data_IF_601395001226
#
_entry.id   IF_601395001226
#
_cell.length_a   1.000
_cell.length_b   1.000
_cell.length_c   1.000
_cell.angle_alpha   90.00
_cell.angle_beta   90.00
_cell.angle_gamma   90.00
#
_symmetry.space_group_name_H-M   'P 1'
#
loop_
_entity.id
_entity.type
_entity.pdbx_description
1 polymer ?
#
# COMPACT_ATOMS: atom_id res chain seq x y z
N UNK A 1 -12.69 -37.36 69.90
CA UNK A 1 -11.52 -36.93 68.67
C UNK A 1 -11.62 -37.63 67.35
N UNK A 2 -11.73 -39.52 67.00
CA UNK A 2 -11.48 -39.47 65.77
C UNK A 2 -12.70 -39.19 64.39
N UNK A 3 -13.97 -39.12 65.34
CA UNK A 3 -15.01 -38.93 64.31
C UNK A 3 -14.79 -37.29 63.55
N UNK A 4 -13.99 -36.80 64.41
CA UNK A 4 -13.85 -35.31 63.98
C UNK A 4 -13.20 -35.15 62.74
N UNK A 5 -11.99 -35.39 63.02
CA UNK A 5 -10.69 -36.09 62.40
C UNK A 5 -11.35 -36.66 60.67
N UNK A 6 -12.22 -37.36 60.51
CA UNK A 6 -12.79 -38.25 59.40
C UNK A 6 -13.63 -37.10 58.87
N UNK A 7 -14.53 -36.66 59.52
CA UNK A 7 -15.26 -35.54 58.96
C UNK A 7 -14.31 -34.65 58.42
N UNK A 8 -13.63 -34.30 58.84
CA UNK A 8 -12.50 -33.01 58.05
C UNK A 8 -11.75 -33.66 56.68
N UNK A 9 -11.54 -34.39 57.06
CA UNK A 9 -10.83 -35.10 56.00
C UNK A 9 -11.73 -35.67 55.21
N UNK A 10 -12.92 -35.63 54.76
CA UNK A 10 -13.88 -35.84 53.91
C UNK A 10 -14.64 -34.32 52.80
N UNK A 11 -14.46 -33.35 54.00
CA UNK A 11 -14.88 -32.33 53.47
C UNK A 11 -13.54 -31.80 52.61
N UNK A 12 -12.22 -31.88 53.05
CA UNK A 12 -11.07 -31.24 52.24
C UNK A 12 -11.13 -31.94 51.02
N UNK A 13 -11.04 -33.40 50.66
CA UNK A 13 -11.82 -34.42 49.63
C UNK A 13 -12.92 -33.73 48.56
N UNK A 14 -14.00 -33.92 49.19
CA UNK A 14 -14.47 -33.05 48.77
C UNK A 14 -14.33 -31.58 48.19
N UNK A 15 -13.77 -30.35 48.79
CA UNK A 15 -13.40 -29.36 48.54
C UNK A 15 -12.52 -29.85 46.75
N UNK A 16 -11.14 -30.89 47.22
CA UNK A 16 -10.07 -30.50 46.23
C UNK A 16 -10.65 -31.35 45.16
N UNK A 17 -12.21 -32.31 44.61
CA UNK A 17 -12.57 -32.56 43.96
C UNK A 17 -13.82 -31.53 43.28
N UNK A 18 -14.34 -30.45 44.08
CA UNK A 18 -14.82 -29.63 43.41
C UNK A 18 -13.95 -28.67 42.50
N UNK A 19 -12.52 -28.42 43.12
CA UNK A 19 -11.99 -27.32 42.75
C UNK A 19 -11.01 -28.10 41.43
N UNK A 20 -10.90 -29.22 41.49
CA UNK A 20 -10.78 -30.39 40.17
C UNK A 20 -11.16 -29.84 39.07
N UNK A 21 -12.84 -30.23 39.51
CA UNK A 21 -13.95 -30.23 38.46
C UNK A 21 -14.23 -28.95 37.77
N UNK A 22 -13.61 -27.55 38.81
CA UNK A 22 -14.05 -26.26 38.16
C UNK A 22 -12.77 -26.23 37.50
N UNK A 23 -11.35 -26.87 37.71
CA UNK A 23 -10.19 -26.38 36.74
C UNK A 23 -10.29 -27.58 35.70
N UNK A 24 -11.12 -28.73 35.47
CA UNK A 24 -11.64 -29.02 34.48
C UNK A 24 -12.10 -28.64 33.23
N UNK A 25 -13.31 -27.70 33.93
CA UNK A 25 -13.72 -27.33 33.34
C UNK A 25 -13.96 -26.28 32.48
N UNK A 26 -12.93 -25.38 33.62
CA UNK A 26 -11.98 -24.16 32.46
C UNK A 26 -10.89 -25.04 31.60
N UNK A 27 -10.13 -25.62 31.65
CA UNK A 27 -9.36 -26.64 30.98
C UNK A 27 -10.14 -27.36 29.46
N UNK A 28 -11.37 -27.52 29.76
CA UNK A 28 -11.79 -28.13 28.51
C UNK A 28 -13.11 -26.95 27.72
N UNK A 29 -12.54 -25.71 28.18
CA UNK A 29 -13.68 -25.06 27.13
C UNK A 29 -12.80 -25.24 25.75
N UNK A 30 -13.84 -25.59 24.95
CA UNK A 30 -13.73 -24.88 23.83
C UNK A 30 -13.22 -24.12 22.76
N UNK A 31 -11.74 -24.57 21.95
CA UNK A 31 -11.19 -23.33 21.77
C UNK A 31 -11.78 -22.64 20.33
N UNK A 32 -12.50 -21.53 21.03
CA UNK A 32 -13.09 -20.17 20.28
C UNK A 32 -12.61 -19.50 19.46
N UNK A 33 -12.79 -19.07 17.97
CA UNK A 33 -12.17 -17.89 17.05
C UNK A 33 -13.29 -16.98 16.96
N UNK A 34 -12.89 -15.66 16.78
CA UNK A 34 -13.98 -14.27 16.51
C UNK A 34 -13.92 -14.41 15.20
N UNK A 35 -15.41 -14.32 14.59
CA UNK A 35 -15.56 -13.53 13.57
C UNK A 35 -16.55 -12.14 13.49
N UNK A 36 -15.68 -10.93 13.00
CA UNK A 36 -16.76 -10.08 12.71
C UNK A 36 -17.12 -9.56 11.28
N UNK A 37 -18.00 -9.40 10.95
CA UNK A 37 -18.47 -9.25 9.21
C UNK A 37 -18.78 -7.99 9.39
N UNK A 38 -18.38 -7.39 8.95
CA UNK A 38 -19.29 -6.11 7.83
C UNK A 38 -19.51 -5.89 6.60
N UNK A 39 -20.81 -5.66 5.89
CA UNK A 39 -20.77 -5.12 4.72
C UNK A 39 -21.50 -3.72 4.41
N UNK A 40 -21.18 -3.09 3.06
CA UNK A 40 -22.19 -2.34 2.92
C UNK A 40 -22.53 -2.54 1.44
N UNK A 41 -23.99 -2.69 1.12
CA UNK A 41 -25.14 -2.50 1.71
C UNK A 41 -24.69 -4.02 2.95
N UNK A 42 -25.88 -3.71 3.73
CA UNK A 42 -25.96 -4.88 4.13
C UNK A 42 -25.96 -6.39 3.65
N UNK A 43 -26.03 -7.74 4.56
CA UNK A 43 -26.05 -8.97 3.85
C UNK A 43 -26.66 -9.76 4.42
N UNK A 44 -27.18 -11.16 4.27
CA UNK A 44 -27.26 -12.20 4.97
C UNK A 44 -26.35 -12.76 4.98
N UNK A 45 -26.05 -13.47 6.25
CA UNK A 45 -24.74 -14.14 6.26
C UNK A 45 -24.73 -15.28 6.24
N UNK A 46 -24.14 -16.52 5.51
CA UNK A 46 -24.10 -17.72 5.66
C UNK A 46 -22.96 -18.32 6.03
N UNK A 47 -22.55 -19.32 6.88
CA UNK A 47 -21.80 -19.84 7.51
C UNK A 47 -21.60 -21.26 6.93
N UNK A 48 -21.01 -21.97 6.14
CA UNK A 48 -20.85 -23.23 5.71
C UNK A 48 -22.18 -23.99 5.31
N UNK A 49 -22.96 -22.91 4.56
CA UNK A 49 -24.55 -22.88 4.25
C UNK A 49 -25.55 -22.49 5.06
N UNK A 50 -25.07 -22.66 6.16
CA UNK A 50 -25.90 -22.37 7.65
C UNK A 50 -26.25 -20.88 7.46
N UNK A 51 -27.38 -20.40 7.45
CA UNK A 51 -27.84 -18.78 7.74
C UNK A 51 -27.55 -18.58 9.21
N UNK A 52 -26.48 -17.73 9.13
CA UNK A 52 -26.34 -17.39 10.89
C UNK A 52 -26.81 -15.53 11.37
N UNK A 53 -27.35 -15.22 10.16
CA UNK A 53 -27.94 -13.95 10.80
C UNK A 53 -27.33 -12.49 9.27
N UNK A 54 -27.83 -11.06 9.82
CA UNK A 54 -27.03 -9.97 8.67
C UNK A 54 -25.89 -9.74 9.20
N UNK A 55 -25.55 -9.00 8.30
CA UNK A 55 -24.09 -7.28 8.64
C UNK A 55 -24.90 -6.47 9.26
N UNK A 56 -24.35 -5.87 10.37
CA UNK A 56 -23.16 -6.64 11.26
C UNK A 56 -23.23 -7.53 11.77
N UNK A 57 -22.51 -8.29 11.55
CA UNK A 57 -22.79 -9.80 12.29
C UNK A 57 -21.10 -9.85 13.34
N UNK A 58 -21.66 -10.38 14.09
CA UNK A 58 -20.49 -10.96 14.93
C UNK A 58 -20.51 -12.22 15.89
N UNK A 59 -19.74 -13.08 16.12
CA UNK A 59 -19.93 -14.30 16.72
C UNK A 59 -18.39 -15.40 16.67
N UNK A 60 -18.63 -15.98 17.42
CA UNK A 60 -17.67 -17.27 17.68
C UNK A 60 -17.64 -18.66 17.35
N UNK A 61 -16.95 -18.98 16.64
CA UNK A 61 -16.83 -20.46 16.02
C UNK A 61 -15.67 -21.22 16.49
N UNK A 62 -16.41 -22.45 16.10
CA UNK A 62 -14.72 -23.68 16.12
C UNK A 62 -13.51 -23.62 15.11
N UNK A 63 -12.29 -23.18 15.49
CA UNK A 63 -11.23 -22.92 14.37
C UNK A 63 -11.20 -24.03 13.53
N UNK A 64 -11.02 -23.23 12.67
CA UNK A 64 -10.41 -24.18 11.38
C UNK A 64 -11.10 -23.38 9.96
N UNK A 65 -10.99 -24.11 8.97
CA UNK A 65 -11.44 -23.70 8.15
C UNK A 65 -12.95 -23.96 7.50
N UNK A 66 -13.66 -22.18 7.21
CA UNK A 66 -15.06 -21.98 7.09
C UNK A 66 -15.60 -21.68 5.68
N UNK A 67 -16.33 -21.49 5.01
CA UNK A 67 -16.81 -21.33 3.91
C UNK A 67 -17.96 -20.27 4.03
N UNK A 68 -17.40 -18.78 3.82
CA UNK A 68 -18.74 -17.68 4.12
C UNK A 68 -19.24 -17.26 3.21
N UNK A 69 -20.57 -16.98 2.66
CA UNK A 69 -21.38 -16.19 1.72
C UNK A 69 -21.87 -15.28 2.41
N UNK A 70 -21.88 -14.14 1.80
CA UNK A 70 -22.57 -12.56 1.69
C UNK A 70 -23.49 -12.73 0.83
N UNK A 71 -24.94 -12.46 0.79
CA UNK A 71 -26.26 -12.12 0.41
C UNK A 71 -26.69 -11.24 0.42
N UNK A 72 -26.07 -9.87 -0.62
CA UNK A 72 -26.50 -8.77 -0.15
C UNK A 72 -28.28 -8.25 0.17
N UNK A 73 -28.53 -7.65 1.01
CA UNK A 73 -30.11 -7.20 1.45
C UNK A 73 -30.37 -5.72 0.37
N UNK A 74 -30.47 -5.93 -1.08
CA UNK A 74 -30.89 -4.79 -1.75
C UNK A 74 -32.19 -4.60 -2.23
N UNK A 75 -32.88 -3.57 -2.32
CA UNK A 75 -34.24 -3.14 -3.04
C UNK A 75 -33.87 -2.54 -4.27
N UNK A 76 -32.37 -1.78 -4.42
CA UNK A 76 -32.96 -0.53 -5.44
C UNK A 76 -31.75 -1.22 -7.28
N UNK A 77 -31.53 -2.29 -6.34
CA UNK A 77 -29.93 -2.98 -7.70
C UNK A 77 -29.72 -4.18 -7.23
N UNK A 78 -29.71 -4.95 -8.48
CA UNK A 78 -29.08 -6.79 -8.24
C UNK A 78 -27.66 -6.64 -8.01
N UNK A 79 -27.10 -6.61 -6.78
CA UNK A 79 -25.48 -6.85 -6.14
C UNK A 79 -25.38 -8.58 -6.16
N UNK A 80 -23.87 -8.79 -6.39
CA UNK A 80 -23.48 -9.54 -6.61
C UNK A 80 -23.38 -10.60 -5.37
N UNK A 81 -23.52 -11.66 -4.62
CA UNK A 81 -23.25 -12.82 -3.30
C UNK A 81 -21.73 -12.72 -3.95
N UNK A 82 -21.04 -12.65 -2.33
CA UNK A 82 -19.76 -12.56 -2.45
C UNK A 82 -19.61 -14.09 -1.13
N UNK A 83 -18.22 -14.77 -1.95
CA UNK A 83 -17.96 -16.26 -1.13
C UNK A 83 -16.48 -16.64 -1.07
N UNK A 84 -16.02 -16.42 0.50
CA UNK A 84 -14.66 -17.02 0.10
C UNK A 84 -14.78 -18.20 1.48
N UNK A 85 -13.38 -18.67 1.46
CA UNK A 85 -13.21 -19.63 2.03
C UNK A 85 -11.78 -19.40 2.81
N UNK A 86 -11.85 -19.63 4.24
CA UNK A 86 -10.61 -18.86 5.55
C UNK A 86 -10.94 -19.84 6.28
N UNK A 87 -9.63 -19.60 6.79
CA UNK A 87 -9.27 -20.53 8.10
C UNK A 87 -9.44 -19.43 9.64
N UNK A 88 -10.34 -20.10 10.13
CA UNK A 88 -10.45 -18.94 11.73
C UNK A 88 -9.71 -19.66 12.84
N UNK A 89 -8.43 -18.89 13.33
CA UNK A 89 -7.51 -19.11 14.32
C UNK A 89 -8.40 -18.92 15.54
N UNK A 90 -7.55 -19.49 16.88
CA UNK A 90 -7.96 -20.13 18.10
C UNK A 90 -7.77 -18.74 18.69
N UNK A 91 -8.46 -17.81 19.62
CA UNK A 91 -7.93 -16.99 20.26
C UNK A 91 -8.28 -15.33 19.78
N UNK A 92 -8.18 -15.70 18.61
CA UNK A 92 -8.47 -14.25 17.69
C UNK A 92 -10.08 -14.02 16.81
N UNK A 93 -10.16 -12.75 16.37
CA UNK A 93 -11.20 -12.45 16.01
C UNK A 93 -10.49 -12.26 14.44
N UNK A 94 -11.25 -12.80 13.35
CA UNK A 94 -10.77 -12.41 11.85
C UNK A 94 -12.19 -11.41 11.86
N UNK A 95 -11.39 -10.54 10.64
CA UNK A 95 -12.48 -9.66 10.28
C UNK A 95 -12.43 -9.21 8.89
N UNK A 96 -13.87 -9.33 8.86
CA UNK A 96 -13.80 -9.16 6.88
C UNK A 96 -15.12 -8.08 6.40
N UNK A 97 -14.35 -6.75 5.84
CA UNK A 97 -15.14 -5.72 5.79
C UNK A 97 -15.66 -5.86 4.33
N UNK A 98 -16.40 -5.78 3.54
CA UNK A 98 -16.81 -5.85 2.04
C UNK A 98 -18.00 -4.37 1.58
N UNK A 99 -17.67 -3.97 0.51
CA UNK A 99 -18.46 -3.41 -0.18
C UNK A 99 -18.98 -4.05 -1.56
N UNK A 100 -20.36 -4.56 -1.36
CA UNK A 100 -20.77 -5.07 -2.19
C UNK A 100 -21.95 -4.35 -3.23
N UNK A 101 -21.12 -5.08 -5.00
CA UNK A 101 -21.09 -4.08 -5.82
C UNK A 101 -22.64 -4.86 -6.87
N UNK A 102 -22.49 -4.50 -8.16
CA UNK A 102 -23.17 -5.44 -9.13
C UNK A 102 -22.45 -6.30 -9.95
N UNK A 103 -21.56 -6.15 -9.79
CA UNK A 103 -20.57 -7.15 -9.98
C UNK A 103 -19.13 -7.43 -9.25
N UNK A 104 -18.62 -8.76 -9.44
CA UNK A 104 -17.43 -8.69 -8.52
C UNK A 104 -16.24 -7.74 -8.50
N UNK A 105 -15.97 -7.77 -9.73
CA UNK A 105 -14.91 -6.50 -10.20
C UNK A 105 -15.10 -5.60 -9.79
N UNK A 106 -16.46 -4.75 -9.38
CA UNK A 106 -16.42 -3.43 -8.81
C UNK A 106 -16.96 -3.71 -7.00
N UNK A 107 -16.86 -4.82 -6.70
CA UNK A 107 -16.82 -5.14 -5.33
C UNK A 107 -15.24 -4.69 -4.82
N UNK A 108 -15.35 -4.33 -3.76
CA UNK A 108 -13.91 -3.74 -2.73
C UNK A 108 -14.12 -4.75 -1.18
N UNK A 109 -12.94 -4.68 -0.48
CA UNK A 109 -12.82 -4.84 0.87
C UNK A 109 -11.72 -4.94 1.74
N UNK A 110 -11.53 -5.58 2.78
CA UNK A 110 -10.44 -5.93 3.18
C UNK A 110 -11.47 -7.22 4.34
N UNK A 111 -9.56 -8.15 4.46
CA UNK A 111 -10.12 -9.48 5.47
C UNK A 111 -8.69 -9.23 6.17
N UNK A 112 -8.72 -8.84 7.51
CA UNK A 112 -7.93 -9.45 8.40
C UNK A 112 -7.89 -10.25 9.26
N UNK A 113 -6.31 -11.15 9.37
CA UNK A 113 -6.68 -12.70 9.79
C UNK A 113 -5.24 -12.48 10.32
N UNK A 114 -5.09 -13.33 11.40
CA UNK A 114 -4.14 -13.58 12.65
C UNK A 114 -3.58 -15.11 12.42
N UNK A 115 -2.19 -15.50 12.02
CA UNK A 115 -1.83 -16.63 12.68
C UNK A 115 -0.96 -16.89 13.74
N UNK A 116 -1.14 -17.89 14.94
CA UNK A 116 0.14 -17.38 16.11
C UNK A 116 1.03 -18.40 15.13
N UNK A 117 2.51 -17.11 15.79
CA UNK A 117 3.99 -17.81 15.08
C UNK A 117 5.01 -17.12 16.56
N UNK A 118 4.33 -17.36 17.36
CA UNK A 118 5.34 -17.34 19.00
C UNK A 118 6.86 -15.75 18.08
N UNK A 119 7.28 -15.87 19.43
CA UNK A 119 8.19 -15.00 19.21
C UNK A 119 7.83 -13.54 19.63
N UNK A 120 8.96 -12.22 19.82
CA UNK A 120 8.66 -10.86 20.58
C UNK A 120 8.17 -10.23 19.44
N UNK A 121 8.29 -10.53 18.21
CA UNK A 121 7.72 -9.41 17.04
C UNK A 121 6.55 -9.57 16.87
N UNK A 122 6.05 -9.09 15.74
CA UNK A 122 4.78 -8.88 15.26
C UNK A 122 4.92 -8.95 13.70
N UNK A 123 4.77 -9.97 12.70
CA UNK A 123 5.14 -10.15 11.59
C UNK A 123 3.86 -9.58 10.63
N UNK A 124 3.79 -8.88 9.40
CA UNK A 124 2.91 -8.27 8.98
C UNK A 124 3.42 -8.88 6.87
N UNK A 125 1.73 -9.38 6.99
CA UNK A 125 1.97 -10.08 5.33
C UNK A 125 0.15 -8.69 4.64
N UNK A 126 0.87 -7.73 3.82
CA UNK A 126 -0.28 -7.54 2.88
C UNK A 126 -0.38 -7.94 2.07
N UNK A 127 -1.36 -8.54 1.19
CA UNK A 127 -1.78 -8.73 -0.07
C UNK A 127 -3.16 -7.79 -0.94
N UNK A 128 -2.81 -7.49 -1.92
CA UNK A 128 -3.82 -6.63 -2.74
C UNK A 128 -4.23 -7.19 -3.87
N UNK A 129 -5.69 -6.90 -4.06
CA UNK A 129 -6.11 -7.06 -5.48
C UNK A 129 -5.72 -5.97 -6.19
N UNK A 130 -6.06 -5.45 -7.42
CA UNK A 130 -4.90 -5.44 -8.15
C UNK A 130 -3.47 -6.02 -7.04
N UNK A 131 -3.23 -6.94 -8.03
CA UNK A 131 -1.54 -7.26 -7.96
C UNK A 131 -0.94 -5.85 -7.71
N UNK A 132 0.69 -5.52 -7.26
CA UNK A 132 1.34 -4.62 -7.48
C UNK A 132 0.80 -2.94 -6.57
N UNK A 133 -0.52 -2.75 -5.96
CA UNK A 133 -0.87 -2.01 -4.99
C UNK A 133 0.04 -1.98 -4.03
N UNK A 134 0.16 -0.24 -4.24
CA UNK A 134 1.11 0.58 -3.74
C UNK A 134 0.15 0.26 -2.19
N UNK A 135 1.55 0.46 -0.85
CA UNK A 135 0.97 -0.08 0.44
C UNK A 135 2.19 0.84 1.09
N UNK A 136 1.57 1.54 1.76
CA UNK A 136 1.77 2.50 3.27
C UNK A 136 1.52 2.33 4.24
N UNK A 137 2.39 2.31 5.42
CA UNK A 137 2.37 1.96 6.52
C UNK A 137 2.40 3.36 7.48
N UNK A 138 1.18 3.62 8.11
CA UNK A 138 1.27 4.61 9.08
C UNK A 138 1.80 5.91 8.59
N UNK A 139 0.96 5.72 6.82
CA UNK A 139 1.42 7.16 6.05
C UNK A 139 2.76 7.18 5.20
N UNK A 140 3.63 6.15 5.57
CA UNK A 140 4.98 6.14 5.40
C UNK A 140 4.91 4.90 4.07
N UNK A 141 5.23 5.43 3.06
CA UNK A 141 5.52 4.18 1.84
C UNK A 141 6.58 3.49 1.98
N UNK A 142 6.24 2.12 2.38
CA UNK A 142 6.63 1.13 2.47
C UNK A 142 7.05 0.07 1.34
N UNK A 143 6.57 0.43 0.02
CA UNK A 143 6.45 -0.60 -1.23
C UNK A 143 5.14 -0.83 -2.01
N UNK A 144 5.43 -2.14 -2.48
CA UNK A 144 4.16 -2.64 -3.26
C UNK A 144 3.49 -4.02 -2.79
N UNK A 145 2.19 -4.68 -3.26
CA UNK A 145 1.67 -5.89 -2.56
C UNK A 145 2.20 -6.91 -3.50
N UNK A 146 3.07 -7.90 -3.32
CA UNK A 146 2.42 -8.61 -1.71
C UNK A 146 3.96 -7.73 -0.94
N UNK A 147 3.45 -7.44 0.35
CA UNK A 147 4.51 -6.80 1.28
C UNK A 147 4.55 -7.32 2.37
N UNK A 148 5.66 -8.31 2.81
CA UNK A 148 5.55 -8.60 4.30
C UNK A 148 6.66 -8.17 5.01
N UNK A 149 6.71 -8.17 6.18
CA UNK A 149 8.14 -8.03 7.13
C UNK A 149 7.58 -8.64 8.30
N UNK A 150 9.21 -9.44 8.72
CA UNK A 150 9.09 -10.40 9.59
C UNK A 150 9.07 -9.35 11.53
N UNK A 151 9.24 -7.96 11.52
CA UNK A 151 9.18 -7.22 12.30
C UNK A 151 8.20 -6.08 12.00
N UNK A 152 7.03 -5.93 12.79
CA UNK A 152 6.70 -5.03 12.66
C UNK A 152 6.50 -3.89 14.30
N UNK A 153 6.09 -3.16 14.53
CA UNK A 153 5.96 -2.58 16.01
C UNK A 153 4.51 -3.01 16.35
N UNK A 154 4.14 -3.24 17.66
CA UNK A 154 2.58 -4.00 18.25
C UNK A 154 2.19 -2.88 18.34
N UNK A 155 0.72 -2.60 18.10
CA UNK A 155 -0.07 -1.47 18.27
C UNK A 155 -1.18 -1.44 17.66
N UNK A 156 -1.91 -0.22 17.48
CA UNK A 156 -2.62 0.58 16.63
C UNK A 156 -1.75 1.16 15.27
N UNK A 157 -2.60 0.55 14.35
CA UNK A 157 -1.77 0.82 12.67
C UNK A 157 -2.61 1.44 12.05
N UNK A 158 -2.46 2.04 11.00
CA UNK A 158 -3.47 2.62 10.19
C UNK A 158 -2.55 2.09 8.25
N UNK A 159 -3.26 1.13 7.40
CA UNK A 159 -2.51 0.84 6.71
C UNK A 159 -3.34 1.22 5.35
N UNK A 160 -2.61 1.94 4.30
CA UNK A 160 -3.04 2.49 3.11
C UNK A 160 -2.62 1.45 1.96
N UNK A 161 -3.38 1.13 0.87
CA UNK A 161 -3.20 0.64 -0.05
C UNK A 161 -4.04 1.44 -1.53
N UNK A 162 -3.30 1.46 -2.05
CA UNK A 162 -3.81 2.77 -3.38
C UNK A 162 -2.86 1.81 -4.48
N UNK A 163 -4.10 2.09 -5.74
CA UNK A 163 -3.41 1.55 -6.95
C UNK A 163 -3.86 2.48 -8.10
N UNK A 164 -3.39 2.59 -8.73
CA UNK A 164 -3.89 3.62 -10.10
C UNK A 164 -5.40 2.88 -10.95
N UNK A 165 -6.09 3.96 -11.07
CA UNK A 165 -7.28 3.91 -11.24
C UNK A 165 -7.72 2.86 -10.52
N UNK A 166 -7.77 2.92 -9.28
CA UNK A 166 -8.72 2.24 -8.17
C UNK A 166 -8.92 3.23 -7.21
N UNK A 167 -10.07 2.80 -6.39
CA UNK A 167 -10.07 3.71 -5.22
C UNK A 167 -9.09 2.97 -3.98
N UNK A 168 -8.57 4.05 -3.45
CA UNK A 168 -7.74 3.68 -2.03
C UNK A 168 -8.57 3.06 -0.86
N UNK A 169 -7.66 2.66 -0.21
CA UNK A 169 -8.12 1.86 1.18
C UNK A 169 -7.70 1.87 2.08
N UNK A 170 -8.20 2.54 3.03
CA UNK A 170 -7.46 2.90 4.33
C UNK A 170 -8.38 1.84 5.74
N UNK A 171 -6.99 0.97 6.37
CA UNK A 171 -7.53 0.05 7.14
C UNK A 171 -7.09 0.51 8.62
N UNK A 172 -7.41 0.57 9.31
CA UNK A 172 -7.09 0.30 11.14
C UNK A 172 -6.80 -0.96 11.43
N UNK A 173 -5.90 -1.21 11.68
CA UNK A 173 -5.76 -2.76 12.79
C UNK A 173 -4.57 -2.74 13.95
N UNK A 174 -4.24 -3.78 14.31
CA UNK A 174 -4.22 -4.18 15.58
C UNK A 174 -3.18 -5.12 15.82
N UNK A 175 -1.78 -4.79 15.53
CA UNK A 175 -0.97 -5.79 15.45
C UNK A 175 -0.37 -6.16 16.95
N UNK A 176 0.07 -7.81 16.94
CA UNK A 176 0.22 -8.11 18.42
C UNK A 176 1.58 -9.27 18.66
N UNK A 177 2.76 -8.98 19.18
CA UNK A 177 3.37 -9.36 19.50
C UNK A 177 3.25 -11.55 19.56
N UNK A 178 3.57 -11.92 18.80
CA UNK A 178 3.73 -13.98 18.61
C UNK A 178 2.46 -14.02 17.62
N UNK A 179 1.91 -13.16 16.87
CA UNK A 179 1.04 -13.40 15.59
C UNK A 179 1.47 -12.61 14.37
N UNK A 180 1.10 -13.06 13.77
CA UNK A 180 1.14 -12.84 12.22
C UNK A 180 -0.06 -12.25 11.57
N UNK A 181 0.52 -10.88 11.31
CA UNK A 181 -1.39 -10.25 11.21
C UNK A 181 -1.02 -10.52 9.48
N UNK A 182 -2.34 -11.06 8.74
CA UNK A 182 -2.75 -11.41 6.96
C UNK A 182 -3.40 -10.27 6.93
N UNK A 183 -3.44 -8.84 6.13
CA UNK A 183 -4.41 -7.88 5.53
C UNK A 183 -4.32 -8.31 4.21
N UNK A 184 -5.77 -8.99 3.81
CA UNK A 184 -5.84 -9.30 1.94
C UNK A 184 -6.86 -7.93 1.79
N UNK A 185 -5.99 -7.53 0.69
CA UNK A 185 -7.27 -6.22 0.30
C UNK A 185 -7.55 -6.26 -0.74
N UNK A 186 -9.25 -5.76 -1.29
CA UNK A 186 -9.75 -5.96 -2.99
C UNK A 186 -10.23 -4.54 -3.02
N UNK A 187 -9.36 -3.80 -4.35
CA UNK A 187 -9.86 -2.60 -4.42
C UNK A 187 -10.84 -2.45 -5.17
N UNK A 188 -12.07 -1.46 -5.31
CA UNK A 188 -12.86 -1.27 -6.24
C UNK A 188 -12.18 -0.16 -7.54
N UNK A 189 -12.59 -0.40 -8.75
CA UNK A 189 -12.25 0.52 -9.84
C UNK A 189 -12.51 1.84 -9.47
N UNK A 190 -12.54 3.12 -9.50
CA UNK A 190 -12.62 4.23 -9.45
C UNK A 190 -13.83 4.81 -10.68
N UNK A 191 -13.25 4.32 -11.67
CA UNK A 191 -14.51 4.36 -12.68
C UNK A 191 -13.50 5.75 -13.47
N UNK A 192 -12.68 5.90 -13.40
CA UNK A 192 -12.08 6.95 -13.67
C UNK A 192 -10.79 6.29 -14.83
N UNK A 193 -10.42 6.85 -15.78
CA UNK A 193 -9.40 6.08 -16.78
C UNK A 193 -7.88 6.04 -15.74
N UNK A 194 -7.10 5.43 -15.91
CA UNK A 194 -5.57 5.31 -15.05
C UNK A 194 -5.19 7.10 -15.45
N UNK A 195 -5.28 8.01 -14.13
CA UNK A 195 -4.55 9.58 -14.42
C UNK A 195 -3.26 8.84 -15.09
N UNK A 196 -3.03 10.18 -16.25
CA UNK A 196 -2.00 9.05 -17.21
C UNK A 196 -0.56 8.91 -16.18
N UNK A 197 -0.38 8.00 -16.05
CA UNK A 197 1.17 7.49 -15.17
C UNK A 197 2.02 8.66 -15.52
N UNK A 198 2.42 9.77 -15.00
CA UNK A 198 3.06 10.93 -15.06
C UNK A 198 4.09 10.18 -16.07
N UNK A 199 4.10 10.32 -17.48
CA UNK A 199 4.83 10.49 -18.29
C UNK A 199 5.88 11.29 -18.14
N UNK A 200 7.20 10.61 -17.67
CA UNK A 200 8.28 11.71 -17.71
C UNK A 200 7.92 12.68 -19.14
N UNK A 201 7.47 13.17 -19.24
CA UNK A 201 8.03 14.39 -20.33
C UNK A 201 9.18 14.55 -20.33
N UNK A 202 10.16 13.23 -21.10
CA UNK A 202 10.88 13.50 -21.94
C UNK A 202 11.42 14.71 -21.41
N UNK A 203 12.61 15.83 -20.49
CA UNK A 203 12.85 16.72 -20.96
C UNK A 203 13.31 16.67 -21.86
N UNK A 204 13.19 17.16 -23.22
CA UNK A 204 13.88 16.66 -24.22
C UNK A 204 14.94 18.06 -24.43
N UNK A 205 15.84 18.10 -23.79
CA UNK A 205 17.33 18.59 -22.78
C UNK A 205 18.16 18.67 -24.80
N UNK A 206 17.50 19.97 -25.44
CA UNK A 206 18.13 20.30 -26.41
C UNK A 206 19.72 21.09 -25.95
N UNK A 207 20.50 20.23 -26.80
CA UNK A 207 21.94 21.26 -26.21
C UNK A 207 22.21 22.31 -27.45
N UNK A 208 23.02 23.05 -27.32
CA UNK A 208 23.72 24.00 -28.45
C UNK A 208 25.48 23.31 -28.22
N UNK A 209 25.84 23.01 -29.57
CA UNK A 209 27.32 22.37 -29.46
C UNK A 209 28.15 24.11 -30.47
N UNK A 210 28.73 24.37 -29.89
CA UNK A 210 29.58 25.51 -30.13
C UNK A 210 30.56 25.31 -31.36
N UNK A 211 30.31 25.29 -32.68
CA UNK A 211 31.04 25.24 -33.81
C UNK A 211 32.50 25.73 -34.23
N UNK A 212 33.40 25.38 -35.00
CA UNK A 212 34.70 26.54 -34.74
C UNK A 212 34.71 27.49 -35.77
N UNK A 213 35.26 28.21 -34.23
CA UNK A 213 35.27 29.72 -34.78
C UNK A 213 36.86 30.28 -35.57
N UNK A 214 36.73 31.59 -36.39
CA UNK A 214 38.37 32.04 -36.10
C UNK A 214 38.71 32.61 -35.76
N UNK A 215 38.84 32.55 -34.62
CA UNK A 215 39.42 33.00 -32.99
C UNK A 215 39.46 31.32 -31.88
N UNK A 216 39.01 30.59 -32.52
CA UNK A 216 39.47 29.21 -31.27
C UNK A 216 38.59 29.09 -30.03
N UNK A 217 37.65 30.08 -30.31
CA UNK A 217 36.34 30.45 -28.57
C UNK A 217 35.46 31.35 -29.03
N UNK A 218 34.02 31.02 -28.59
CA UNK A 218 32.85 32.01 -28.80
C UNK A 218 32.66 32.44 -27.51
N UNK A 219 32.38 34.06 -27.04
CA UNK A 219 32.04 34.43 -26.16
C UNK A 219 30.64 34.41 -26.23
N UNK A 220 30.08 33.79 -24.63
CA UNK A 220 29.04 34.27 -23.60
C UNK A 220 29.12 35.25 -23.27
N UNK A 221 27.98 36.10 -23.63
CA UNK A 221 26.92 37.44 -23.06
C UNK A 221 26.21 38.18 -22.53
N UNK A 222 25.94 38.34 -22.02
CA UNK A 222 24.97 38.69 -20.84
C UNK A 222 23.73 39.17 -21.54
N UNK A 223 23.58 39.74 -22.49
CA UNK A 223 22.52 40.50 -23.46
C UNK A 223 22.74 39.48 -25.21
N UNK A 224 21.17 39.37 -25.40
CA UNK A 224 21.75 38.44 -27.14
C UNK A 224 22.09 39.48 -28.25
N UNK A 225 22.95 40.19 -27.44
CA UNK A 225 23.57 41.54 -28.24
C UNK A 225 25.30 41.62 -28.91
N UNK A 226 25.82 42.30 -30.29
CA UNK A 226 27.06 41.88 -30.42
C UNK A 226 28.24 43.30 -29.50
N UNK A 227 27.54 43.74 -28.74
CA UNK A 227 28.09 44.56 -27.53
C UNK A 227 27.17 44.88 -26.33
N UNK A 228 26.72 43.72 -25.96
CA UNK A 228 26.57 43.21 -25.06
C UNK A 228 27.78 42.28 -23.86
N UNK A 229 27.97 42.76 -22.52
CA UNK A 229 28.63 42.42 -21.42
C UNK A 229 29.18 41.01 -21.86
N UNK A 230 30.59 40.59 -21.77
CA UNK A 230 30.91 39.23 -22.11
C UNK A 230 31.15 38.66 -20.76
N UNK A 231 30.38 37.68 -20.74
CA UNK A 231 30.27 37.15 -19.31
C UNK A 231 30.86 35.62 -19.27
N UNK A 232 31.65 34.86 -20.12
CA UNK A 232 32.16 33.89 -20.63
C UNK A 232 32.65 33.14 -22.04
N UNK A 233 33.81 32.68 -21.60
CA UNK A 233 34.01 31.73 -23.15
C UNK A 233 34.00 30.70 -23.39
N UNK A 234 33.94 30.16 -24.19
CA UNK A 234 33.52 28.73 -24.16
C UNK A 234 34.08 28.28 -26.11
N UNK A 235 34.77 27.27 -26.02
CA UNK A 235 35.40 26.06 -26.69
C UNK A 235 34.24 25.84 -27.70
N UNK A 236 34.88 25.86 -29.08
CA UNK A 236 34.45 25.08 -30.83
C UNK A 236 34.45 23.26 -29.96
N UNK A 237 33.32 22.68 -29.93
CA UNK A 237 33.46 21.27 -30.03
C UNK A 237 32.43 21.14 -28.34
N UNK A 238 32.51 22.00 -27.68
CA UNK A 238 31.88 22.00 -26.05
C UNK A 238 30.30 21.82 -26.42
N UNK A 239 29.59 21.46 -25.58
CA UNK A 239 27.79 21.28 -25.59
C UNK A 239 27.44 21.49 -24.30
N UNK A 240 27.04 22.87 -24.45
CA UNK A 240 25.99 23.02 -23.40
C UNK A 240 24.38 22.89 -23.63
N UNK A 241 23.97 22.79 -22.23
CA UNK A 241 22.15 22.96 -22.19
C UNK A 241 21.66 24.17 -23.01
N UNK A 242 21.02 24.33 -23.79
CA UNK A 242 20.35 24.86 -24.58
C UNK A 242 18.64 25.58 -23.60
N UNK A 243 18.31 26.81 -23.39
CA UNK A 243 17.80 26.91 -22.74
C UNK A 243 16.65 27.81 -23.36
N UNK A 244 17.06 28.67 -24.43
CA UNK A 244 16.08 30.12 -24.96
C UNK A 244 16.85 30.43 -26.29
N UNK A 245 15.86 30.56 -27.39
CA UNK A 245 16.44 31.34 -28.95
C UNK A 245 15.50 32.83 -28.38
N UNK A 246 16.46 33.82 -28.86
CA UNK A 246 16.02 35.35 -29.07
C UNK A 246 15.44 35.26 -30.33
N UNK A 247 14.50 35.13 -31.06
CA UNK A 247 14.08 35.14 -32.15
C UNK A 247 13.92 36.17 -33.07
N UNK A 248 14.34 37.10 -32.81
CA UNK A 248 14.37 38.59 -33.11
C UNK A 248 16.03 38.92 -33.06
N UNK A 249 17.20 38.38 -33.14
CA UNK A 249 18.39 38.56 -33.21
C UNK A 249 18.90 37.13 -33.67
N UNK A 250 18.23 35.83 -33.22
CA UNK A 250 18.70 34.48 -33.19
C UNK A 250 19.66 34.29 -32.21
N UNK A 251 20.00 34.74 -31.50
CA UNK A 251 20.95 34.16 -30.28
C UNK A 251 20.40 33.21 -29.28
N UNK A 252 21.62 32.67 -28.86
CA UNK A 252 20.59 30.81 -28.18
C UNK A 252 21.09 31.10 -26.78
N UNK A 253 20.49 31.18 -25.47
CA UNK A 253 20.96 31.33 -24.37
C UNK A 253 21.50 29.80 -23.93
N UNK A 254 22.53 29.57 -23.57
CA UNK A 254 22.79 28.53 -22.94
C UNK A 254 23.68 28.63 -21.38
N UNK A 255 23.23 27.37 -20.87
CA UNK A 255 23.48 27.32 -18.85
C UNK A 255 25.27 26.97 -19.54
N UNK A 256 26.13 28.10 -19.77
CA UNK A 256 27.87 27.04 -19.92
C UNK A 256 28.33 26.92 -18.17
N UNK A 257 27.68 27.08 -16.85
CA UNK A 257 28.04 26.75 -16.04
C UNK A 257 26.63 26.36 -14.70
N UNK A 258 26.92 25.20 -13.98
CA UNK A 258 25.70 24.80 -12.92
C UNK A 258 25.12 26.18 -12.68
N UNK A 259 23.61 26.77 -13.09
CA UNK A 259 23.06 27.51 -12.76
C UNK A 259 23.63 28.36 -12.96
N UNK A 260 24.46 29.31 -13.93
CA UNK A 260 24.96 30.57 -14.52
C UNK A 260 24.41 29.91 -16.40
N UNK A 261 23.69 31.39 -16.40
CA UNK A 261 23.06 31.74 -18.23
C UNK A 261 23.90 32.61 -19.23
N UNK A 262 23.56 32.40 -20.08
CA UNK A 262 24.36 33.22 -21.07
C UNK A 262 24.10 33.17 -22.25
N UNK A 263 24.13 34.24 -23.06
CA UNK A 263 23.62 34.35 -24.40
C UNK A 263 24.66 33.90 -25.68
N UNK A 264 24.67 33.30 -26.52
CA UNK A 264 25.72 32.68 -27.58
C UNK A 264 24.94 32.92 -29.05
N UNK A 265 26.15 33.63 -30.63
CA UNK A 265 25.45 33.81 -31.27
C UNK A 265 25.31 32.38 -32.22
N UNK A 266 23.48 32.07 -32.65
CA UNK A 266 23.36 30.99 -33.72
C UNK A 266 24.52 30.52 -34.80
N UNK A 267 25.20 31.72 -35.45
CA UNK A 267 26.12 32.00 -36.62
C UNK A 267 27.17 30.84 -35.93
N UNK A 268 27.78 31.11 -34.92
CA UNK A 268 28.79 29.88 -34.10
C UNK A 268 28.58 28.53 -33.00
N UNK A 269 27.18 28.40 -33.64
CA UNK A 269 26.81 27.37 -32.71
C UNK A 269 25.26 26.94 -32.97
N UNK A 270 25.12 25.51 -32.83
CA UNK A 270 24.03 24.88 -33.24
C UNK A 270 23.28 24.33 -32.35
N UNK A 271 22.23 24.03 -32.59
CA UNK A 271 21.34 23.25 -31.61
C UNK A 271 20.93 21.78 -32.08
N UNK A 272 21.22 21.16 -30.85
CA UNK A 272 21.66 19.70 -31.36
C UNK A 272 20.00 19.16 -30.63
N UNK A 273 19.57 18.09 -30.86
CA UNK A 273 18.57 17.10 -29.49
C UNK A 273 19.22 16.26 -28.92
N UNK A 274 19.68 15.92 -27.65
CA UNK A 274 20.06 15.27 -26.57
C UNK A 274 19.20 14.20 -26.24
N UNK A 275 18.71 12.76 -26.60
CA UNK A 275 18.20 12.11 -25.81
C UNK A 275 19.03 11.35 -24.97
N UNK A 276 18.16 11.59 -23.37
CA UNK A 276 19.48 11.36 -22.07
C UNK A 276 18.35 9.96 -21.92
N UNK A 277 18.98 9.13 -22.55
CA UNK A 277 19.18 7.68 -22.25
C UNK A 277 19.42 7.70 -20.79
N UNK A 278 18.65 7.47 -20.25
CA UNK A 278 18.99 7.11 -18.26
C UNK A 278 18.85 5.75 -18.27
N UNK A 279 20.45 5.28 -18.54
CA UNK A 279 20.99 3.98 -18.08
C UNK A 279 21.13 4.07 -16.92
N UNK A 280 20.08 3.30 -16.00
CA UNK A 280 19.99 3.04 -14.65
C UNK A 280 21.03 1.93 -14.27
N UNK A 281 22.64 2.64 -13.61
CA UNK A 281 23.50 1.60 -13.39
C UNK A 281 22.91 0.72 -12.65
N UNK A 282 23.32 -1.10 -12.26
CA UNK A 282 23.20 -2.43 -12.13
C UNK A 282 23.73 -1.70 -9.72
#
# INVERSE_FOLDING_TARGET
>A
MKKIGTALAVLVIVMLVVLAAFFLIGYLRPKSAGLLIQTNPSATVFIDGEEVGKTPYEGTRAPGEVVIKLVPISTDKPLVPYETRLTLSSKIQTTINRDLAESEEASAGETVSFERVGGAEAPLAIVAIPDSAQVSLDGQLRGFAPYKTTSFPAGDHEITVAAPAFLERSVKVRTIKGYKLTLVVKLAPSGQAPEPTPTFEEVQVSMVEILATPTGFLRVRATPATGGEVVAEVKPGEKFRYLETDEATGWFKIEYQKGKEGWVSNQYAKKIEAQTNEETPP
#
